data_IF_202456003495
#
_entry.id   IF_202456003495
#
_cell.length_a   1.000
_cell.length_b   1.000
_cell.length_c   1.000
_cell.angle_alpha   90.00
_cell.angle_beta   90.00
_cell.angle_gamma   90.00
#
_symmetry.space_group_name_H-M   'P 1'
#
loop_
_entity.id
_entity.type
_entity.pdbx_description
1 polymer ?
#
# COMPACT_ATOMS: atom_id res chain seq x y z
N UNK A 1 -15.77 25.37 -12.10
CA UNK A 1 -15.10 24.27 -12.90
C UNK A 1 -15.32 24.16 -14.69
N UNK A 2 -14.73 24.96 -15.31
CA UNK A 2 -14.91 24.72 -16.60
C UNK A 2 -14.69 23.28 -17.35
N UNK A 3 -14.73 23.05 -18.13
CA UNK A 3 -15.09 22.22 -18.94
C UNK A 3 -13.11 21.87 -19.15
N UNK A 4 -12.15 23.04 -19.16
CA UNK A 4 -11.02 22.45 -19.49
C UNK A 4 -10.64 22.33 -17.86
N UNK A 5 -10.77 22.71 -16.94
CA UNK A 5 -10.43 22.22 -15.94
C UNK A 5 -10.76 21.25 -15.03
N UNK A 6 -11.91 20.75 -15.67
CA UNK A 6 -12.02 19.10 -15.86
C UNK A 6 -11.61 18.29 -16.19
N UNK A 7 -11.04 18.46 -17.31
CA UNK A 7 -9.93 17.38 -18.19
C UNK A 7 -8.74 17.64 -17.50
N UNK A 8 -8.36 18.54 -17.21
CA UNK A 8 -6.76 19.02 -16.49
C UNK A 8 -6.93 17.86 -14.95
N UNK A 9 -8.05 18.13 -14.28
CA UNK A 9 -7.84 17.33 -12.87
C UNK A 9 -8.07 15.75 -13.35
N UNK A 10 -8.96 15.53 -14.14
CA UNK A 10 -8.91 13.74 -14.56
C UNK A 10 -7.41 13.42 -15.27
N UNK A 11 -6.61 14.42 -15.69
CA UNK A 11 -5.22 14.18 -15.86
C UNK A 11 -4.57 13.79 -15.05
N UNK A 12 -4.37 14.85 -13.90
CA UNK A 12 -3.80 14.78 -12.92
C UNK A 12 -4.40 13.73 -11.69
N UNK A 13 -5.35 13.25 -12.09
CA UNK A 13 -6.19 12.37 -11.25
C UNK A 13 -5.68 10.88 -11.41
N UNK A 14 -5.31 10.66 -12.81
CA UNK A 14 -4.81 9.37 -13.19
C UNK A 14 -3.29 8.98 -12.95
N UNK A 15 -2.38 10.38 -12.76
CA UNK A 15 -0.99 10.41 -12.41
C UNK A 15 -1.03 10.16 -10.99
N UNK A 16 -1.58 11.24 -10.81
CA UNK A 16 -1.82 11.11 -8.88
C UNK A 16 -1.90 9.45 -8.65
N UNK A 17 -2.83 8.67 -8.86
CA UNK A 17 -3.46 7.51 -8.37
C UNK A 17 -2.16 6.36 -8.96
N UNK A 18 -1.36 6.46 -10.04
CA UNK A 18 -0.30 5.75 -10.45
C UNK A 18 1.13 5.94 -9.81
N UNK A 19 0.87 7.02 -9.13
CA UNK A 19 2.01 7.55 -7.83
C UNK A 19 1.89 6.88 -6.91
N UNK A 20 0.48 6.90 -6.39
CA UNK A 20 0.17 6.33 -4.94
C UNK A 20 -0.17 4.99 -5.26
N UNK A 21 -0.23 4.05 -5.97
CA UNK A 21 -0.36 2.88 -6.46
C UNK A 21 1.28 2.07 -6.51
N UNK A 22 2.26 3.00 -7.58
CA UNK A 22 3.80 2.36 -7.17
C UNK A 22 4.33 2.49 -5.58
N UNK A 23 3.67 3.99 -4.77
CA UNK A 23 4.26 4.18 -3.77
C UNK A 23 3.52 2.69 -2.98
N UNK A 24 2.79 2.63 -3.27
CA UNK A 24 1.97 1.53 -2.03
C UNK A 24 2.48 -0.62 -1.89
N UNK A 25 2.76 -0.38 -3.45
CA UNK A 25 3.60 -1.88 -4.01
C UNK A 25 4.71 -1.58 -3.19
N UNK A 26 5.85 -0.54 -2.91
CA UNK A 26 6.95 -0.56 -2.46
C UNK A 26 7.07 -0.53 -1.06
N UNK A 27 5.98 0.36 -0.51
CA UNK A 27 6.03 0.18 0.90
C UNK A 27 5.23 -0.94 1.65
N UNK A 28 4.21 -1.85 0.83
CA UNK A 28 3.71 -3.11 1.14
C UNK A 28 5.06 -4.20 0.87
N UNK A 29 6.05 -4.02 -0.12
CA UNK A 29 7.24 -4.85 -0.68
C UNK A 29 8.12 -4.66 1.41
N UNK A 30 8.50 -3.41 1.48
CA UNK A 30 9.23 -2.72 2.07
C UNK A 30 8.75 -3.72 3.59
N UNK A 31 7.60 -3.36 3.84
CA UNK A 31 6.83 -3.54 5.41
C UNK A 31 7.00 -4.83 5.76
N UNK A 32 6.44 -5.94 4.01
CA UNK A 32 6.59 -7.62 4.67
C UNK A 32 7.86 -7.94 4.99
N UNK A 33 9.15 -7.75 4.04
CA UNK A 33 10.19 -7.41 4.74
C UNK A 33 10.60 -7.40 6.00
N UNK A 34 10.54 -6.15 6.72
CA UNK A 34 10.73 -5.74 7.74
C UNK A 34 9.92 -6.66 9.21
N UNK A 35 8.61 -7.09 9.03
CA UNK A 35 7.22 -7.58 9.28
C UNK A 35 8.18 -9.33 9.48
N UNK A 36 8.54 -9.77 8.23
CA UNK A 36 9.67 -11.45 8.36
C UNK A 36 11.13 -11.29 9.01
N UNK A 37 11.53 -9.74 9.23
CA UNK A 37 12.71 -10.23 9.75
C UNK A 37 13.05 -9.63 10.90
N UNK A 38 12.57 -8.38 11.43
CA UNK A 38 11.91 -8.37 12.51
C UNK A 38 10.91 -8.11 13.64
N UNK A 39 9.64 -8.46 13.60
CA UNK A 39 8.24 -8.54 14.21
C UNK A 39 8.11 -10.29 14.38
N UNK A 40 8.20 -10.73 13.14
CA UNK A 40 7.80 -12.22 12.90
C UNK A 40 9.28 -12.99 12.76
N UNK A 41 9.67 -13.15 13.71
CA UNK A 41 11.41 -14.06 13.33
C UNK A 41 11.10 -14.87 13.16
N UNK A 42 9.58 -16.02 13.54
CA UNK A 42 10.03 -17.48 13.65
C UNK A 42 9.21 -17.62 12.52
N UNK A 43 8.46 -16.91 11.80
CA UNK A 43 7.82 -17.27 10.10
C UNK A 43 8.81 -17.68 9.31
N UNK A 44 8.97 -18.72 8.47
CA UNK A 44 9.72 -19.06 7.90
C UNK A 44 10.40 -17.97 6.44
N UNK A 45 12.41 -17.84 6.93
CA UNK A 45 12.93 -16.70 6.05
C UNK A 45 14.18 -17.71 5.83
N UNK A 46 14.41 -17.60 4.10
CA UNK A 46 15.26 -18.77 3.69
C UNK A 46 16.82 -18.02 4.32
N UNK A 47 16.80 -17.00 4.53
CA UNK A 47 18.08 -15.98 5.50
C UNK A 47 18.36 -16.65 6.48
N UNK A 48 17.36 -16.94 7.44
CA UNK A 48 17.55 -17.15 8.48
C UNK A 48 17.54 -18.87 9.10
N UNK A 49 16.75 -19.58 8.41
CA UNK A 49 15.46 -20.73 8.96
C UNK A 49 16.66 -22.18 7.98
N UNK A 50 16.75 -23.14 8.26
CA UNK A 50 16.82 -24.60 7.02
C UNK A 50 15.56 -25.61 7.33
N UNK A 51 15.13 -25.65 6.18
CA UNK A 51 14.27 -26.59 5.92
C UNK A 51 14.16 -27.86 6.82
N UNK A 52 13.01 -28.32 7.40
CA UNK A 52 13.22 -29.54 7.96
C UNK A 52 12.75 -30.55 8.01
N UNK A 53 11.38 -30.09 7.25
CA UNK A 53 10.26 -30.78 6.61
C UNK A 53 9.50 -29.97 5.39
N UNK A 54 9.61 -30.88 4.43
CA UNK A 54 8.96 -30.40 3.34
C UNK A 54 8.30 -31.45 2.29
N UNK A 55 7.24 -31.47 2.08
CA UNK A 55 6.66 -32.22 0.82
C UNK A 55 7.76 -32.58 -0.48
N UNK A 56 7.86 -33.11 -0.81
CA UNK A 56 8.82 -33.97 -1.77
C UNK A 56 8.28 -33.70 -3.52
N UNK A 57 7.08 -33.82 -3.30
CA UNK A 57 6.28 -33.19 -4.69
C UNK A 57 5.39 -31.76 -4.71
N UNK A 58 5.32 -31.71 -4.05
CA UNK A 58 4.68 -30.24 -3.69
C UNK A 58 5.43 -28.77 -3.36
N UNK A 59 6.81 -28.82 -2.88
CA UNK A 59 7.46 -28.26 -2.16
C UNK A 59 6.68 -27.15 -1.11
N UNK A 60 5.76 -28.00 -0.50
CA UNK A 60 5.25 -27.13 0.50
C UNK A 60 6.45 -27.55 1.83
N UNK A 61 6.71 -26.36 2.32
CA UNK A 61 7.40 -26.53 4.02
C UNK A 61 6.73 -26.83 4.65
N UNK A 62 6.81 -27.42 5.52
CA UNK A 62 6.08 -27.60 6.79
C UNK A 62 6.49 -27.62 7.99
N UNK A 63 8.08 -27.64 7.84
CA UNK A 63 8.80 -27.30 9.41
C UNK A 63 10.19 -26.76 9.01
N UNK A 64 10.46 -25.55 9.73
CA UNK A 64 11.65 -24.91 9.74
C UNK A 64 12.41 -24.88 10.79
N UNK A 65 14.11 -24.98 10.94
CA UNK A 65 14.76 -24.86 11.89
C UNK A 65 15.54 -23.32 12.01
N UNK A 66 15.74 -22.38 12.86
CA UNK A 66 16.51 -21.36 13.78
C UNK A 66 17.83 -21.69 13.86
N UNK A 67 19.26 -20.93 13.73
CA UNK A 67 20.47 -20.88 14.14
C UNK A 67 20.52 -21.49 15.80
N UNK A 68 19.27 -21.33 16.78
CA UNK A 68 19.45 -21.84 18.01
C UNK A 68 18.80 -22.91 17.94
N UNK A 69 18.48 -24.01 16.97
CA UNK A 69 18.09 -25.22 17.01
C UNK A 69 16.62 -25.08 17.39
N UNK A 70 15.67 -24.40 17.60
CA UNK A 70 14.45 -24.08 17.84
C UNK A 70 13.61 -24.52 16.27
N UNK A 71 12.79 -25.67 15.96
CA UNK A 71 11.95 -26.22 15.05
C UNK A 71 10.61 -25.28 15.25
N UNK A 72 10.18 -24.82 14.21
CA UNK A 72 8.74 -23.87 13.89
C UNK A 72 7.85 -24.74 13.17
N UNK A 73 6.74 -24.29 12.96
CA UNK A 73 5.71 -25.46 12.14
C UNK A 73 4.70 -24.39 12.00
N UNK A 74 4.06 -23.86 10.73
CA UNK A 74 3.04 -23.23 10.32
C UNK A 74 1.58 -23.05 11.43
N UNK A 75 1.45 -24.28 12.09
CA UNK A 75 0.54 -24.41 13.50
C UNK A 75 1.02 -23.49 14.57
N UNK A 76 2.15 -23.38 15.02
CA UNK A 76 2.71 -22.43 16.07
C UNK A 76 1.33 -20.86 16.08
N UNK A 77 1.65 -20.53 17.29
CA UNK A 77 0.42 -19.41 17.10
C UNK A 77 1.21 -17.99 16.72
N UNK A 78 2.51 -17.91 17.44
CA UNK A 78 3.49 -16.57 16.77
C UNK A 78 4.00 -16.77 14.95
N UNK A 79 3.59 -17.97 13.99
CA UNK A 79 3.45 -18.07 12.97
C UNK A 79 2.06 -17.45 12.44
N UNK A 80 1.45 -18.05 13.15
CA UNK A 80 -0.11 -17.78 12.29
C UNK A 80 -0.44 -16.26 12.38
N UNK A 81 0.08 -15.65 13.63
CA UNK A 81 -0.38 -14.00 13.64
C UNK A 81 0.48 -13.50 12.69
N UNK A 82 1.47 -14.21 11.41
CA UNK A 82 1.87 -13.64 10.90
C UNK A 82 1.10 -13.13 9.09
N UNK A 83 0.01 -13.60 8.85
CA UNK A 83 -0.82 -13.41 8.02
C UNK A 83 -2.12 -12.07 8.90
N UNK A 84 -2.18 -12.38 10.05
CA UNK A 84 -2.53 -10.61 10.75
C UNK A 84 -1.89 -9.79 11.22
N UNK A 85 -0.79 -10.08 11.10
CA UNK A 85 0.72 -8.65 10.49
C UNK A 85 0.35 -8.18 9.17
N UNK A 86 0.48 -8.85 8.27
CA UNK A 86 0.52 -8.47 6.96
C UNK A 86 -1.03 -7.94 6.37
N UNK A 87 -1.96 -8.58 7.20
CA UNK A 87 -3.54 -7.74 7.35
C UNK A 87 -3.41 -6.54 7.72
N UNK A 88 -2.52 -5.97 8.85
CA UNK A 88 -2.48 -4.89 9.36
C UNK A 88 -1.88 -4.08 8.72
N UNK A 89 -0.88 -4.73 7.87
CA UNK A 89 -0.11 -3.79 7.01
C UNK A 89 -0.53 -3.15 6.09
N UNK A 90 -1.23 -3.80 5.25
CA UNK A 90 -1.90 -4.04 4.20
C UNK A 90 -2.82 -3.02 3.92
N UNK A 91 -3.62 -3.03 5.24
CA UNK A 91 -5.10 -1.70 5.68
C UNK A 91 -3.99 -0.50 6.07
N UNK A 92 -3.35 -0.54 6.67
CA UNK A 92 -2.38 0.91 7.23
C UNK A 92 -1.93 1.39 5.39
N UNK A 93 -1.19 0.33 4.46
CA UNK A 93 -0.91 1.28 3.49
C UNK A 93 -2.09 1.55 2.64
N UNK A 94 -3.24 0.66 2.51
CA UNK A 94 -4.73 1.30 1.81
C UNK A 94 -4.74 2.46 2.39
N UNK A 95 -5.47 2.47 3.97
CA UNK A 95 -5.45 4.17 4.47
C UNK A 95 -4.36 5.13 4.15
N UNK A 96 -3.03 4.99 4.22
CA UNK A 96 -2.21 6.04 3.73
C UNK A 96 -2.43 6.28 2.17
N UNK A 97 -2.62 5.41 1.30
CA UNK A 97 -3.24 5.89 0.07
C UNK A 97 -4.28 6.65 0.18
N UNK A 98 -5.11 6.16 0.32
CA UNK A 98 -7.01 6.97 0.19
C UNK A 98 -6.27 8.23 1.11
N UNK A 99 -5.67 8.55 2.29
CA UNK A 99 -5.40 9.61 2.67
C UNK A 99 -4.04 11.12 1.68
N UNK A 100 -3.40 10.18 1.23
CA UNK A 100 -2.18 10.50 -0.04
C UNK A 100 -3.51 11.21 -1.47
N UNK A 101 -4.20 10.61 -2.04
CA UNK A 101 -4.94 10.75 -2.79
C UNK A 101 -5.73 11.72 -2.74
N UNK A 102 -6.38 11.59 -1.75
CA UNK A 102 -7.75 12.83 -1.67
C UNK A 102 -6.89 13.59 -0.93
N UNK A 103 -6.25 14.07 -0.51
CA UNK A 103 -5.33 15.11 -0.15
C UNK A 103 -4.97 15.86 -1.28
N UNK A 104 -3.94 14.76 -2.26
CA UNK A 104 -3.82 15.46 -3.95
C UNK A 104 -4.65 16.07 -4.39
N UNK A 105 -6.14 15.49 -4.48
CA UNK A 105 -6.64 15.67 -5.17
C UNK A 105 -7.35 17.02 -5.13
N UNK A 106 -7.59 17.23 -3.62
CA UNK A 106 -8.64 18.07 -3.18
C UNK A 106 -7.15 19.46 -3.08
N UNK A 107 -6.09 19.64 -2.62
CA UNK A 107 -5.28 20.15 -2.92
C UNK A 107 -4.99 21.03 -4.45
N UNK A 108 -4.77 20.27 -4.81
CA UNK A 108 -5.10 20.68 -6.79
C UNK A 108 -6.11 21.09 -7.51
N UNK A 109 -7.26 20.48 -6.92
CA UNK A 109 -8.53 20.93 -7.12
C UNK A 109 -8.55 22.59 -6.60
N UNK A 110 -8.35 22.76 -5.34
CA UNK A 110 -7.91 24.37 -4.82
C UNK A 110 -6.81 24.98 -5.55
N UNK A 111 -6.34 24.70 -5.86
CA UNK A 111 -4.94 25.56 -7.27
C UNK A 111 -5.50 25.56 -8.47
N UNK A 112 -6.43 24.58 -8.84
CA UNK A 112 -6.91 24.60 -10.03
C UNK A 112 -8.78 26.09 -10.05
N UNK A 113 -9.16 25.74 -8.79
CA UNK A 113 -10.53 27.13 -8.52
C UNK A 113 -9.29 28.62 -8.40
N UNK A 114 -8.53 28.60 -7.61
CA UNK A 114 -7.69 29.89 -7.83
C UNK A 114 -6.83 30.31 -8.55
N UNK A 115 -6.67 29.64 -9.31
CA UNK A 115 -6.43 29.98 -10.90
C UNK A 115 -7.26 29.60 -12.09
N UNK A 116 -8.58 29.60 -11.71
CA UNK A 116 -9.57 29.99 -12.58
C UNK A 116 -9.83 31.19 -13.01
N UNK A 117 -9.55 32.31 -14.17
CA UNK A 117 -10.10 33.66 -14.34
C UNK A 117 -11.50 33.58 -13.52
N UNK A 118 -12.16 34.50 -12.83
CA UNK A 118 -13.34 35.10 -12.52
C UNK A 118 -13.82 35.10 -13.67
N UNK A 119 -14.82 34.44 -14.12
CA UNK A 119 -15.61 35.22 -15.16
C UNK A 119 -16.42 36.31 -14.98
N UNK A 120 -16.04 37.43 -14.31
CA UNK A 120 -16.62 38.95 -13.73
C UNK A 120 -17.53 39.31 -15.22
N UNK A 121 -17.49 38.63 -16.01
CA UNK A 121 -18.65 38.91 -17.34
C UNK A 121 -19.90 38.44 -17.03
N UNK A 122 -20.68 39.08 -15.64
CA UNK A 122 -22.00 38.43 -15.43
C UNK A 122 -22.33 40.05 -16.25
N UNK A 123 -23.06 40.36 -17.11
CA UNK A 123 -23.53 42.12 -17.50
C UNK A 123 -24.78 41.00 -17.82
N UNK A 124 -25.98 41.73 -16.37
CA UNK A 124 -27.59 41.60 -16.80
C UNK A 124 -27.77 41.87 -17.86
N UNK A 125 -28.68 41.28 -18.91
CA UNK A 125 -29.29 41.78 -20.19
C UNK A 125 -30.63 42.41 -19.42
N UNK A 126 -30.40 43.58 -19.41
CA UNK A 126 -31.23 44.19 -19.41
C UNK A 126 -32.63 44.00 -20.53
N UNK A 127 -33.58 43.43 -20.22
CA UNK A 127 -35.03 43.37 -21.15
C UNK A 127 -36.44 43.37 -20.46
#
# INVERSE_FOLDING_TARGET
MTAQSKVKLNKFSGWVAMAVLAASVVLLWSGLNVLKADVFTHYYNPAKHVIVDQNPDTKEVYAWKDQAGNVYTPEDSQVKNFTWGTTALLLVVMLFGVIAYNGSIKYYTKVLLNNEPQNHNYVPRLQ
#
